data_IF_437906050168
#
_entry.id   IF_437906050168
#
_cell.length_a   1.000
_cell.length_b   1.000
_cell.length_c   1.000
_cell.angle_alpha   90.00
_cell.angle_beta   90.00
_cell.angle_gamma   90.00
#
_symmetry.space_group_name_H-M   'P 1'
#
loop_
_entity.id
_entity.type
_entity.pdbx_description
1 polymer ?
#
# COMPACT_ATOMS: atom_id res chain seq x y z
N UNK A 1 3.31 28.20 1.96
CA UNK A 1 2.59 26.80 1.08
C UNK A 1 4.52 26.82 0.33
N UNK A 2 5.41 27.86 -0.21
CA UNK A 2 6.74 27.46 -0.58
C UNK A 2 7.66 26.79 0.36
N UNK A 3 7.57 26.80 1.96
CA UNK A 3 8.12 26.65 2.87
C UNK A 3 8.83 25.06 2.81
N UNK A 4 7.86 24.08 3.01
CA UNK A 4 8.03 22.67 2.92
C UNK A 4 9.30 22.07 1.94
N UNK A 5 9.12 22.42 0.54
CA UNK A 5 10.15 22.06 -0.20
C UNK A 5 11.59 22.31 -0.05
N UNK A 6 11.11 23.57 0.32
CA UNK A 6 12.76 24.94 0.83
C UNK A 6 13.16 24.15 1.99
N UNK A 7 12.67 23.96 3.18
CA UNK A 7 12.78 22.85 4.03
C UNK A 7 13.71 21.37 3.78
N UNK A 8 12.79 20.44 3.29
CA UNK A 8 13.54 19.57 2.25
C UNK A 8 14.86 19.94 2.03
N UNK A 9 14.78 20.64 0.96
CA UNK A 9 15.88 21.29 0.59
C UNK A 9 17.48 21.43 1.55
N UNK A 10 16.94 22.79 2.53
CA UNK A 10 17.78 22.67 3.40
C UNK A 10 18.53 21.92 4.26
N UNK A 11 17.84 20.86 4.48
CA UNK A 11 18.37 19.40 4.85
C UNK A 11 18.87 18.52 4.48
N UNK A 12 18.28 18.59 3.17
CA UNK A 12 19.21 17.92 2.03
C UNK A 12 20.09 18.39 0.87
N UNK A 13 20.82 19.12 1.11
CA UNK A 13 21.32 20.19 0.01
C UNK A 13 21.62 20.10 -0.92
N UNK A 14 22.37 18.77 -1.37
CA UNK A 14 23.28 18.21 -2.12
C UNK A 14 22.15 17.22 -2.74
N UNK A 15 20.97 16.79 -2.32
CA UNK A 15 20.22 15.85 -2.83
C UNK A 15 21.01 14.61 -3.11
N UNK A 16 20.12 12.96 -3.87
CA UNK A 16 20.58 12.23 -4.19
C UNK A 16 20.95 13.04 -5.66
N UNK A 17 22.48 12.03 -6.02
CA UNK A 17 23.20 12.34 -7.14
C UNK A 17 22.21 11.56 -8.24
N UNK A 18 22.45 11.77 -9.36
CA UNK A 18 21.81 11.48 -10.75
C UNK A 18 21.96 10.53 -11.06
N UNK A 19 23.25 9.74 -10.70
CA UNK A 19 23.46 8.54 -10.94
C UNK A 19 23.04 7.26 -9.56
N UNK A 20 22.84 7.68 -8.36
CA UNK A 20 22.04 7.23 -7.42
C UNK A 20 20.69 6.74 -8.18
N UNK A 21 19.90 8.20 -8.68
CA UNK A 21 18.48 8.14 -9.11
C UNK A 21 17.94 7.43 -10.25
N UNK A 22 19.21 7.12 -11.02
CA UNK A 22 19.01 6.50 -12.07
C UNK A 22 19.40 5.07 -11.43
N UNK A 23 20.26 4.57 -10.77
CA UNK A 23 19.98 3.07 -10.29
C UNK A 23 18.94 2.48 -9.53
N UNK A 24 18.94 3.65 -8.53
CA UNK A 24 17.63 3.28 -7.16
C UNK A 24 16.09 3.51 -8.45
N UNK A 25 16.22 4.24 -9.04
CA UNK A 25 14.32 4.55 -9.79
C UNK A 25 14.38 3.11 -10.76
N UNK A 26 15.06 2.85 -11.66
CA UNK A 26 15.29 1.63 -12.34
C UNK A 26 14.98 0.33 -11.73
N UNK A 27 15.90 0.23 -10.44
CA UNK A 27 15.38 -0.54 -9.50
C UNK A 27 14.26 -0.63 -9.39
N UNK A 28 13.45 0.14 -8.86
CA UNK A 28 12.26 0.36 -7.86
C UNK A 28 11.05 0.01 -9.51
N UNK A 29 11.62 0.32 -10.45
CA UNK A 29 10.26 -0.14 -11.67
C UNK A 29 10.88 -0.94 -12.50
N UNK A 30 11.85 -2.00 -12.11
CA UNK A 30 11.67 -3.33 -12.75
C UNK A 30 10.89 -4.04 -11.45
N UNK A 31 11.25 -3.74 -10.28
CA UNK A 31 9.99 -4.20 -9.11
C UNK A 31 9.12 -4.49 -8.94
N UNK A 32 8.47 -3.00 -9.61
CA UNK A 32 7.32 -2.58 -9.56
C UNK A 32 6.40 -3.36 -10.67
N UNK A 33 6.92 -3.04 -11.93
CA UNK A 33 6.80 -4.17 -12.88
C UNK A 33 6.40 -5.46 -13.24
N UNK A 34 7.98 -6.49 -12.24
CA UNK A 34 7.85 -7.35 -12.20
C UNK A 34 6.63 -7.84 -11.31
N UNK A 35 6.53 -7.17 -10.05
CA UNK A 35 5.24 -7.16 -8.90
C UNK A 35 4.01 -7.57 -9.62
N UNK A 36 3.48 -6.31 -10.43
CA UNK A 36 2.57 -6.07 -11.29
C UNK A 36 2.25 -7.04 -12.25
N UNK A 37 2.57 -8.25 -12.59
CA UNK A 37 2.60 -8.98 -13.59
C UNK A 37 2.28 -9.96 -12.80
N UNK A 38 3.21 -10.97 -11.93
CA UNK A 38 3.12 -11.54 -11.00
C UNK A 38 1.59 -11.47 -9.87
N UNK A 39 1.22 -10.30 -9.71
CA UNK A 39 0.30 -9.62 -8.93
C UNK A 39 -1.62 -10.19 -10.10
N UNK A 40 -1.17 -9.98 -11.64
CA UNK A 40 -2.52 -9.77 -12.61
C UNK A 40 -2.12 -11.46 -12.86
N UNK A 41 -1.20 -11.88 -12.71
CA UNK A 41 -1.07 -13.75 -13.27
C UNK A 41 -1.58 -14.14 -11.91
N UNK A 42 -1.69 -13.54 -10.65
CA UNK A 42 -2.47 -14.41 -9.76
C UNK A 42 -3.55 -13.74 -9.31
N UNK A 43 -4.40 -13.06 -9.82
CA UNK A 43 -5.65 -12.46 -10.45
C UNK A 43 -6.39 -13.72 -10.91
N UNK A 44 -5.19 -13.66 -12.45
CA UNK A 44 -6.35 -14.64 -13.48
C UNK A 44 -5.93 -16.18 -12.93
N UNK A 45 -5.56 -16.51 -11.83
CA UNK A 45 -5.18 -17.98 -11.69
C UNK A 45 -6.34 -18.04 -10.45
N UNK A 46 -6.98 -17.15 -10.19
CA UNK A 46 -7.77 -16.62 -8.84
C UNK A 46 -9.27 -16.92 -9.59
N UNK A 47 -9.28 -16.03 -10.65
CA UNK A 47 -10.91 -16.49 -11.01
C UNK A 47 -11.04 -17.42 -12.31
N UNK A 48 -9.95 -17.84 -12.76
CA UNK A 48 -9.93 -19.14 -13.39
C UNK A 48 -10.16 -20.18 -13.05
N UNK A 49 -9.41 -20.45 -11.87
CA UNK A 49 -8.74 -21.97 -11.47
C UNK A 49 -9.90 -22.11 -10.10
N UNK A 50 -10.45 -23.32 -10.26
CA UNK A 50 -10.91 -23.68 -8.67
C UNK A 50 -9.95 -24.62 -7.61
N UNK A 51 -8.42 -24.30 -8.01
CA UNK A 51 -7.55 -24.77 -7.57
C UNK A 51 -6.82 -24.50 -5.75
N UNK A 52 -7.89 -22.75 -5.78
CA UNK A 52 -7.18 -22.33 -4.61
C UNK A 52 -8.50 -22.49 -3.66
N UNK A 53 -8.62 -22.80 -2.57
CA UNK A 53 -9.62 -23.07 -1.49
C UNK A 53 -10.41 -21.94 -1.23
N UNK A 54 -12.12 -22.11 -1.37
CA UNK A 54 -12.58 -21.13 -1.29
C UNK A 54 -12.72 -20.41 0.32
N UNK A 55 -11.80 -20.56 1.67
CA UNK A 55 -11.95 -20.23 2.88
C UNK A 55 -10.38 -19.23 2.47
N UNK A 56 -9.34 -19.71 1.38
CA UNK A 56 -7.94 -18.79 1.48
C UNK A 56 -8.55 -17.49 0.80
N UNK A 57 -9.46 -17.82 -0.56
CA UNK A 57 -9.51 -17.21 -1.95
C UNK A 57 -10.06 -15.48 -1.59
N UNK A 58 -10.82 -15.01 -0.40
CA UNK A 58 -11.25 -13.68 -0.10
C UNK A 58 -9.79 -13.00 0.40
N UNK A 59 -8.83 -13.95 1.05
CA UNK A 59 -7.51 -13.39 1.23
C UNK A 59 -6.59 -12.62 0.87
N UNK A 60 -6.41 -14.11 -0.53
CA UNK A 60 -5.72 -13.81 -1.63
C UNK A 60 -5.90 -12.42 -2.84
N UNK A 61 -7.80 -12.15 -3.09
CA UNK A 61 -7.92 -11.05 -3.86
C UNK A 61 -7.47 -10.17 -2.91
N UNK A 62 -7.79 -9.87 -1.29
CA UNK A 62 -7.70 -8.67 -0.67
C UNK A 62 -6.17 -8.26 -0.75
N UNK A 63 -5.29 -9.00 -1.01
CA UNK A 63 -3.90 -9.20 -0.90
C UNK A 63 -3.77 -8.67 -2.12
N UNK A 64 -3.74 -8.97 -3.64
CA UNK A 64 -3.75 -8.47 -4.58
C UNK A 64 -4.41 -7.42 -4.66
N UNK A 65 -5.64 -6.81 -4.57
CA UNK A 65 -5.96 -6.08 -4.71
C UNK A 65 -5.41 -4.33 -3.30
N UNK A 66 -4.46 -4.91 -2.62
CA UNK A 66 -4.06 -3.59 -1.91
C UNK A 66 -2.72 -3.77 -2.29
N UNK A 67 -1.84 -4.77 -2.91
CA UNK A 67 -0.88 -4.62 -3.72
C UNK A 67 -0.46 -3.92 -4.75
N UNK A 68 -1.40 -4.10 -5.73
CA UNK A 68 -1.80 -3.25 -6.96
C UNK A 68 -1.95 -2.03 -6.62
N UNK A 69 -2.55 -1.62 -5.63
CA UNK A 69 -2.80 -0.47 -5.15
C UNK A 69 -1.39 0.26 -5.41
N UNK A 70 -0.63 -0.35 -4.10
CA UNK A 70 0.62 0.54 -3.78
C UNK A 70 1.76 0.32 -5.30
N UNK A 71 1.72 -0.81 -5.61
CA UNK A 71 2.62 -1.09 -7.11
C UNK A 71 1.75 -0.06 -7.89
N UNK A 72 0.64 0.39 -8.38
CA UNK A 72 0.37 1.78 -8.99
C UNK A 72 0.75 2.92 -8.76
N UNK A 73 0.49 3.30 -7.36
CA UNK A 73 1.21 4.62 -6.61
C UNK A 73 2.60 4.46 -6.90
N UNK A 74 3.37 3.63 -6.82
CA UNK A 74 4.87 3.64 -7.47
C UNK A 74 4.86 3.82 -8.64
N UNK A 75 4.20 3.50 -9.67
CA UNK A 75 4.47 4.39 -10.81
C UNK A 75 4.01 5.41 -11.42
N UNK A 76 2.93 6.21 -10.63
CA UNK A 76 2.54 7.22 -11.29
C UNK A 76 2.97 7.99 -10.22
N UNK A 77 3.62 7.93 -9.42
CA UNK A 77 4.05 9.19 -8.60
C UNK A 77 5.49 8.68 -8.10
N UNK A 78 6.18 8.03 -7.08
CA UNK A 78 7.28 7.37 -7.27
C UNK A 78 8.51 7.56 -7.79
N UNK A 79 7.92 6.53 -9.23
CA UNK A 79 9.31 6.47 -10.24
C UNK A 79 8.92 7.78 -10.94
N UNK A 80 8.04 8.37 -11.34
CA UNK A 80 8.25 10.16 -11.95
C UNK A 80 9.34 11.33 -11.82
N UNK A 81 9.18 10.82 -9.34
CA UNK A 81 9.65 11.84 -9.15
C UNK A 81 11.00 11.16 -9.24
N UNK A 82 11.71 10.13 -8.84
CA UNK A 82 13.02 9.44 -9.09
C UNK A 82 13.47 9.68 -10.23
N UNK A 83 12.96 9.54 -11.62
CA UNK A 83 13.88 9.21 -12.71
C UNK A 83 13.55 10.44 -13.58
N UNK A 84 12.16 11.12 -13.31
CA UNK A 84 11.46 12.55 -14.31
C UNK A 84 12.13 13.44 -13.31
N UNK A 85 12.31 13.38 -12.77
CA UNK A 85 12.74 14.43 -11.25
C UNK A 85 11.88 15.08 -10.97
N UNK A 86 10.64 14.80 -11.09
CA UNK A 86 9.16 16.06 -11.33
C UNK A 86 9.33 15.97 -9.55
N UNK A 87 8.81 17.37 -9.40
CA UNK A 87 8.50 18.14 -8.40
C UNK A 87 6.56 18.12 -8.15
N UNK A 88 6.35 16.80 -7.68
CA UNK A 88 5.22 17.08 -6.86
C UNK A 88 4.52 18.05 -5.80
N UNK A 89 3.76 19.22 -5.73
CA UNK A 89 3.67 19.95 -4.62
C UNK A 89 2.15 19.46 -4.40
N UNK A 90 2.11 20.05 -2.74
CA UNK A 90 1.09 19.97 -1.85
C UNK A 90 -0.14 20.71 -2.71
N UNK A 91 -1.38 19.92 -2.65
CA UNK A 91 -1.86 19.09 -2.30
C UNK A 91 -1.95 17.61 -2.81
N UNK A 92 -1.32 18.03 -4.04
CA UNK A 92 -1.21 16.77 -5.37
C UNK A 92 -0.57 15.69 -4.71
N UNK A 93 0.68 15.32 -4.07
CA UNK A 93 1.41 14.62 -3.64
C UNK A 93 0.77 13.79 -2.55
N UNK A 94 0.14 14.55 -1.41
CA UNK A 94 -0.77 13.68 -0.51
C UNK A 94 -1.89 12.88 -0.98
N UNK A 95 -2.38 13.73 -1.82
CA UNK A 95 -3.45 12.51 -2.72
C UNK A 95 -3.38 11.65 -3.63
N UNK A 96 -1.89 11.91 -4.28
CA UNK A 96 -1.36 11.05 -4.98
C UNK A 96 -0.25 9.59 -4.69
N UNK A 97 -0.17 9.99 -3.25
CA UNK A 97 0.66 9.37 -2.24
C UNK A 97 -0.25 8.27 -1.59
N UNK A 98 -1.63 8.80 -0.99
CA UNK A 98 -3.12 8.41 -0.01
C UNK A 98 -3.10 7.14 -0.66
N UNK A 99 -3.10 6.45 -1.75
CA UNK A 99 -3.20 4.94 -2.17
C UNK A 99 -1.86 4.18 -2.00
N UNK A 100 -1.19 4.31 -1.78
CA UNK A 100 0.00 3.15 -1.62
C UNK A 100 -0.19 3.20 0.22
N UNK A 101 -0.70 4.19 1.55
CA UNK A 101 -0.85 4.08 2.43
C UNK A 101 -2.04 3.07 2.77
N UNK A 102 -3.11 3.14 1.94
CA UNK A 102 -4.18 2.36 1.65
C UNK A 102 -3.71 0.70 1.88
N UNK A 103 -2.95 0.65 0.35
CA UNK A 103 -2.63 -0.45 0.08
C UNK A 103 -1.68 -1.80 0.47
N UNK A 104 -1.05 -0.91 1.44
CA UNK A 104 0.04 -1.35 2.48
C UNK A 104 -0.77 -1.62 3.24
N UNK A 105 -2.04 -0.97 4.63
CA UNK A 105 -2.70 -1.47 5.30
C UNK A 105 -3.31 -2.42 4.85
N UNK A 106 -4.24 -2.45 4.13
CA UNK A 106 -5.22 -3.69 3.27
C UNK A 106 -4.31 -4.95 3.50
N UNK A 107 -2.76 -4.69 2.65
CA UNK A 107 -2.02 -6.28 2.90
C UNK A 107 -1.90 -6.50 4.24
N UNK A 108 -1.20 -5.82 4.96
CA UNK A 108 -1.13 -5.70 6.50
C UNK A 108 -1.78 -6.31 7.34
N UNK A 109 -3.20 -5.32 7.19
CA UNK A 109 -5.06 -6.42 7.63
C UNK A 109 -5.08 -7.61 7.01
N UNK A 110 -5.12 -7.78 6.02
CA UNK A 110 -5.36 -9.01 5.70
C UNK A 110 -4.71 -10.18 5.44
N UNK A 111 -2.83 -10.18 5.68
CA UNK A 111 -2.16 -10.78 6.43
C UNK A 111 -2.60 -11.29 8.11
N UNK A 112 -2.96 -10.40 9.03
CA UNK A 112 -3.48 -10.91 10.35
C UNK A 112 -4.38 -11.39 10.21
N UNK A 113 -5.97 -11.37 9.54
CA UNK A 113 -7.25 -11.45 9.36
C UNK A 113 -7.09 -13.28 8.81
N UNK A 114 -6.13 -13.33 8.02
CA UNK A 114 -5.38 -14.85 7.67
C UNK A 114 -4.55 -15.67 8.73
N UNK A 115 -3.94 -15.31 9.26
CA UNK A 115 -3.35 -15.70 10.36
C UNK A 115 -4.42 -15.75 11.56
N UNK A 116 -5.40 -14.88 11.46
CA UNK A 116 -6.55 -15.31 12.90
C UNK A 116 -7.26 -16.36 12.11
N UNK A 117 -8.23 -16.77 10.90
CA UNK A 117 -8.46 -17.49 10.45
C UNK A 117 -7.63 -18.60 10.30
N UNK A 118 -6.98 -19.20 10.17
CA UNK A 118 -5.92 -20.37 10.64
C UNK A 118 -5.50 -20.63 12.25
N UNK A 119 -5.97 -19.69 12.76
CA UNK A 119 -5.89 -19.65 14.51
C UNK A 119 -7.14 -20.11 14.61
N UNK A 120 -8.23 -20.14 14.08
CA UNK A 120 -9.41 -20.32 14.53
C UNK A 120 -9.89 -21.76 14.03
N UNK A 121 -9.43 -21.98 12.40
CA UNK A 121 -8.88 -23.32 12.64
C UNK A 121 -8.44 -24.37 13.12
N UNK A 122 -7.54 -24.20 13.94
CA UNK A 122 -6.68 -25.09 14.68
C UNK A 122 -7.11 -24.77 16.07
N UNK A 123 -7.03 -24.07 16.52
CA UNK A 123 -7.72 -23.62 18.20
C UNK A 123 -8.99 -23.45 18.57
N UNK A 124 -9.80 -23.09 17.92
CA UNK A 124 -11.27 -23.07 18.28
C UNK A 124 -12.19 -23.32 17.20
N UNK A 125 -12.30 -24.68 16.24
CA UNK A 125 -12.99 -25.62 15.89
C UNK A 125 -14.13 -25.05 16.15
N UNK A 126 -14.95 -25.01 17.04
CA UNK A 126 -16.23 -25.30 17.32
C UNK A 126 -17.03 -23.36 17.02
N UNK A 127 -16.15 -22.13 17.09
CA UNK A 127 -16.56 -20.84 16.82
C UNK A 127 -16.41 -21.18 15.85
N UNK A 128 -15.85 -21.57 14.39
CA UNK A 128 -15.76 -22.00 12.75
C UNK A 128 -16.83 -22.68 12.25
N UNK A 129 -17.29 -23.60 13.56
CA UNK A 129 -18.57 -24.48 13.16
C UNK A 129 -19.53 -23.69 13.14
N UNK A 130 -19.86 -22.44 14.16
CA UNK A 130 -20.88 -22.10 14.27
C UNK A 130 -20.97 -21.29 13.28
N UNK A 131 -20.21 -20.56 12.86
CA UNK A 131 -20.55 -19.14 12.13
C UNK A 131 -20.61 -19.85 10.77
N UNK A 132 -21.75 -19.10 10.03
CA UNK A 132 -21.61 -19.65 8.52
C UNK A 132 -20.84 -19.52 7.81
N UNK A 133 -19.71 -20.24 7.30
CA UNK A 133 -18.74 -20.14 6.12
C UNK A 133 -18.75 -18.81 5.15
N UNK A 134 -19.84 -18.92 4.19
CA UNK A 134 -20.23 -17.54 3.61
C UNK A 134 -20.11 -16.33 4.48
N UNK A 135 -20.57 -15.92 5.51
CA UNK A 135 -20.82 -15.00 5.97
C UNK A 135 -19.50 -14.60 6.81
N UNK A 136 -18.51 -15.81 7.18
CA UNK A 136 -17.14 -15.73 7.61
C UNK A 136 -16.25 -14.93 6.46
N UNK A 137 -16.31 -15.34 5.59
CA UNK A 137 -15.38 -15.01 4.23
C UNK A 137 -16.12 -13.60 3.84
N UNK A 138 -17.26 -13.31 3.75
CA UNK A 138 -17.74 -11.76 3.54
C UNK A 138 -16.66 -10.36 4.44
N UNK A 139 -16.66 -11.26 5.44
CA UNK A 139 -16.47 -10.43 6.52
C UNK A 139 -14.59 -10.01 6.73
N UNK A 140 -14.63 -11.35 6.29
CA UNK A 140 -12.73 -11.17 6.51
C UNK A 140 -12.37 -10.54 5.39
N UNK A 141 -12.61 -10.73 4.25
CA UNK A 141 -12.08 -9.79 3.11
C UNK A 141 -12.85 -8.22 2.99
N UNK A 142 -14.20 -7.88 3.86
CA UNK A 142 -14.33 -6.34 4.14
C UNK A 142 -13.48 -5.75 4.92
N UNK A 143 -13.40 -6.56 6.33
CA UNK A 143 -12.29 -5.84 7.32
C UNK A 143 -10.65 -4.97 6.76
N UNK A 144 -10.51 -5.89 6.60
CA UNK A 144 -9.24 -5.34 6.00
C UNK A 144 -8.97 -4.15 5.12
N UNK A 145 -10.38 -4.10 4.03
CA UNK A 145 -10.37 -2.97 3.32
C UNK A 145 -10.99 -1.74 3.94
N UNK A 146 -11.70 -2.42 5.05
CA UNK A 146 -12.74 -0.89 5.86
C UNK A 146 -11.78 0.05 7.15
N UNK A 147 -11.01 -1.17 7.68
CA UNK A 147 -9.86 -0.96 8.05
C UNK A 147 -9.10 0.20 7.58
N UNK A 148 -8.34 -0.16 6.72
CA UNK A 148 -7.66 0.74 6.15
C UNK A 148 -7.94 1.86 5.45
N UNK A 149 -9.08 1.62 5.09
CA UNK A 149 -9.50 3.15 4.93
C UNK A 149 -9.99 4.32 6.10
N UNK A 150 -10.87 3.80 7.55
CA UNK A 150 -10.71 4.27 8.23
C UNK A 150 -9.59 4.80 8.92
N UNK A 151 -8.68 3.81 9.21
CA UNK A 151 -7.32 4.53 9.91
C UNK A 151 -6.45 5.57 8.77
N UNK A 152 -6.38 5.29 7.59
CA UNK A 152 -5.90 6.17 6.30
C UNK A 152 -6.99 7.55 6.23
N UNK A 153 -8.12 7.80 6.53
CA UNK A 153 -9.01 8.77 6.85
C UNK A 153 -8.31 9.42 8.30
N UNK A 154 -8.52 8.83 9.20
CA UNK A 154 -7.98 9.04 10.22
C UNK A 154 -6.37 9.65 10.47
N UNK A 155 -5.83 9.60 10.26
CA UNK A 155 -4.46 9.60 10.10
C UNK A 155 -4.04 10.95 8.78
N UNK A 156 -5.33 10.95 7.88
CA UNK A 156 -5.09 12.30 7.22
C UNK A 156 -6.09 13.32 7.27
N UNK A 157 -7.15 13.14 8.69
CA UNK A 157 -7.51 14.09 9.36
C UNK A 157 -6.87 14.81 10.46
N UNK A 158 -6.05 14.25 11.35
CA UNK A 158 -5.63 14.47 11.97
C UNK A 158 -3.97 15.39 11.79
N UNK A 159 -3.58 15.09 10.24
CA UNK A 159 -2.38 16.08 9.53
C UNK A 159 -1.22 15.07 9.38
N UNK A 160 -1.37 13.75 9.52
CA UNK A 160 -0.37 13.05 9.61
C UNK A 160 -0.56 12.27 8.10
N UNK A 161 0.22 13.14 6.93
CA UNK A 161 0.59 12.63 5.80
C UNK A 161 1.63 12.09 4.95
N UNK A 162 1.49 10.77 4.50
CA UNK A 162 2.52 10.66 3.34
C UNK A 162 2.13 11.50 2.76
N UNK A 163 4.10 11.55 1.73
CA UNK A 163 4.08 12.49 0.98
C UNK A 163 5.53 11.82 0.25
N UNK A 164 5.95 11.83 -0.75
CA UNK A 164 7.14 11.45 -1.88
C UNK A 164 7.59 12.88 -1.48
N UNK A 165 9.04 12.60 -0.96
CA UNK A 165 10.25 13.37 -0.68
C UNK A 165 11.19 13.21 -2.09
N UNK A 166 11.22 14.29 -2.74
CA UNK A 166 12.40 13.86 -4.26
C UNK A 166 13.61 14.23 -4.07
N UNK A 167 13.64 14.93 -2.86
CA UNK A 167 15.71 14.41 -2.24
C UNK A 167 15.93 13.12 -1.22
N UNK A 168 15.27 12.55 -0.83
CA UNK A 168 15.45 11.29 -0.05
C UNK A 168 15.19 10.30 -0.96
N UNK A 169 13.82 10.11 -2.34
CA UNK A 169 13.61 9.57 -2.97
C UNK A 169 12.80 8.56 -2.60
N UNK A 170 11.98 8.60 -1.38
CA UNK A 170 11.41 7.94 -0.60
C UNK A 170 10.16 8.29 -0.26
N UNK A 171 8.70 7.66 0.17
CA UNK A 171 8.11 8.03 0.48
C UNK A 171 8.46 8.96 2.29
N UNK A 172 7.86 9.44 2.52
CA UNK A 172 7.76 10.54 4.11
C UNK A 172 6.66 10.46 4.63
N UNK A 173 6.43 10.19 6.07
CA UNK A 173 5.15 10.74 6.86
C UNK A 173 5.74 11.58 7.35
N UNK A 174 4.98 12.55 7.67
CA UNK A 174 4.95 13.72 8.15
C UNK A 174 3.30 14.20 9.15
N UNK A 175 3.46 14.43 9.98
CA UNK A 175 2.25 15.17 10.71
C UNK A 175 2.20 16.78 11.02
N UNK A 176 1.20 17.32 11.15
CA UNK A 176 1.42 18.80 11.17
C UNK A 176 1.46 18.51 12.63
N UNK A 177 2.65 19.13 13.30
CA UNK A 177 2.41 19.65 14.73
C UNK A 177 1.49 20.30 14.70
N UNK A 178 0.34 20.42 15.74
CA UNK A 178 -0.35 21.47 15.62
C UNK A 178 0.46 22.42 16.62
N UNK A 179 1.07 23.26 16.84
CA UNK A 179 1.03 24.09 18.12
C UNK A 179 0.12 25.16 17.87
#
# INVERSE_FOLDING_TARGET
MNDLSSCFHAIHPEGASPEERYIFGTTVLLISVGSIILNVLLAVVLCRSAAIEKSVRPHIVSMVAGSLLCLFTNCWILVPTILGQMIILDPYNVVLATPDTVGYLMVMFTTTTMAVDRFLIFFMPQIRQSISGSFLLYIMALIPFSLSMIFTAHMNIIGCRKRVNPYTMSYTYACRWVT
#
